data_IF_262726948370
#
_entry.id   IF_262726948370
#
_cell.length_a   1.000
_cell.length_b   1.000
_cell.length_c   1.000
_cell.angle_alpha   90.00
_cell.angle_beta   90.00
_cell.angle_gamma   90.00
#
_symmetry.space_group_name_H-M   'P 1'
#
loop_
_entity.id
_entity.type
_entity.pdbx_description
1 polymer ?
#
# COMPACT_ATOMS: atom_id res chain seq x y z
N UNK A 1 68.98 -44.97 6.22
CA UNK A 1 68.70 -43.37 5.08
C UNK A 1 67.95 -42.74 4.34
N UNK A 2 67.68 -43.82 3.68
CA UNK A 2 67.28 -43.19 2.25
C UNK A 2 65.42 -43.04 2.33
N UNK A 3 64.69 -44.23 3.54
CA UNK A 3 63.14 -44.01 3.14
C UNK A 3 62.72 -43.02 4.26
N UNK A 4 63.59 -42.53 4.86
CA UNK A 4 63.12 -41.07 5.96
C UNK A 4 62.80 -40.20 4.84
N UNK A 5 63.47 -39.80 3.95
CA UNK A 5 64.02 -38.22 2.92
C UNK A 5 62.54 -38.62 2.04
N UNK A 6 62.21 -40.01 2.00
CA UNK A 6 60.91 -40.11 0.83
C UNK A 6 59.47 -39.89 2.24
N UNK A 7 59.32 -39.96 3.34
CA UNK A 7 58.18 -39.50 4.09
C UNK A 7 58.06 -38.06 4.21
N UNK A 8 59.60 -38.00 4.59
CA UNK A 8 59.52 -35.96 4.65
C UNK A 8 59.18 -35.27 3.27
N UNK A 9 59.42 -35.53 1.98
CA UNK A 9 59.10 -35.40 1.16
C UNK A 9 57.71 -34.90 0.37
N UNK A 10 56.97 -36.35 1.26
CA UNK A 10 55.37 -36.46 0.90
C UNK A 10 54.75 -35.74 1.92
N UNK A 11 55.31 -35.11 3.53
CA UNK A 11 54.53 -34.83 4.07
C UNK A 11 54.75 -33.20 4.01
N UNK A 12 56.14 -32.76 3.02
CA UNK A 12 55.85 -31.67 2.40
C UNK A 12 55.28 -30.88 1.11
N UNK A 13 54.92 -31.88 0.63
CA UNK A 13 53.82 -32.07 -0.74
C UNK A 13 52.90 -31.87 -0.17
N UNK A 14 52.17 -33.08 1.04
CA UNK A 14 50.71 -32.79 1.14
C UNK A 14 50.67 -31.39 2.43
N UNK A 15 51.79 -31.04 2.64
CA UNK A 15 51.38 -29.17 3.29
C UNK A 15 51.97 -28.05 2.29
N UNK A 16 52.73 -28.04 1.21
CA UNK A 16 52.38 -27.19 0.11
C UNK A 16 51.27 -27.65 -0.97
N UNK A 17 50.16 -28.33 -0.93
CA UNK A 17 49.21 -28.52 -1.12
C UNK A 17 47.94 -28.09 -0.89
N UNK A 18 48.11 -27.58 0.10
CA UNK A 18 47.02 -26.53 0.93
C UNK A 18 46.80 -25.28 1.43
N UNK A 19 48.01 -24.69 1.09
CA UNK A 19 48.02 -22.80 0.83
C UNK A 19 47.09 -22.47 -0.54
N UNK A 20 46.03 -23.00 -0.68
CA UNK A 20 45.35 -22.50 -1.93
C UNK A 20 45.86 -20.56 -1.60
N UNK A 21 46.15 -20.07 -2.25
CA UNK A 21 46.27 -18.57 -1.94
C UNK A 21 44.89 -18.49 -1.62
N UNK A 22 44.78 -17.44 -0.69
CA UNK A 22 43.38 -16.96 -0.12
C UNK A 22 43.40 -15.73 -1.34
N UNK A 23 42.55 -15.62 -2.17
CA UNK A 23 41.98 -13.86 -2.70
C UNK A 23 41.18 -13.12 -2.00
N UNK A 24 41.84 -12.14 -1.72
CA UNK A 24 41.37 -11.02 -0.60
C UNK A 24 41.02 -9.92 -1.48
N UNK A 25 39.26 -9.44 -1.52
CA UNK A 25 38.98 -8.49 -2.41
C UNK A 25 38.20 -7.76 -1.50
N UNK A 26 38.80 -6.01 -1.95
CA UNK A 26 38.05 -4.87 -0.69
C UNK A 26 36.94 -4.57 -1.62
N UNK A 27 35.64 -4.26 -1.38
CA UNK A 27 34.22 -3.60 -1.51
C UNK A 27 33.91 -2.68 -0.80
N UNK A 28 33.88 -1.69 -1.45
CA UNK A 28 33.57 -0.33 -0.52
C UNK A 28 32.03 -0.11 -1.27
N UNK A 29 31.04 -0.18 -0.24
CA UNK A 29 29.41 0.16 -0.43
C UNK A 29 29.13 1.52 0.24
N UNK A 30 28.62 2.28 -0.37
CA UNK A 30 28.71 3.67 0.06
C UNK A 30 26.69 3.81 -0.41
N UNK A 31 26.26 4.61 0.12
CA UNK A 31 24.57 4.97 -0.28
C UNK A 31 23.70 3.80 0.66
N UNK A 32 24.15 3.31 1.36
CA UNK A 32 23.61 1.59 1.45
C UNK A 32 22.25 2.67 2.69
N UNK A 33 21.09 2.01 2.05
CA UNK A 33 19.50 2.04 2.62
C UNK A 33 19.29 0.86 3.59
N UNK A 34 19.30 1.46 4.62
CA UNK A 34 18.85 0.35 5.85
C UNK A 34 17.28 0.10 6.02
N UNK A 35 17.14 -0.67 5.60
CA UNK A 35 15.62 -1.72 6.03
C UNK A 35 15.32 -2.21 6.98
N UNK A 36 14.60 -1.80 7.92
CA UNK A 36 14.20 -2.76 9.30
C UNK A 36 13.27 -3.90 8.62
N UNK A 37 13.34 -5.54 8.24
CA UNK A 37 13.01 -6.28 7.60
C UNK A 37 11.88 -7.21 8.84
N UNK A 38 12.32 -7.03 10.24
CA UNK A 38 11.50 -7.79 10.94
C UNK A 38 11.84 -7.93 12.23
N UNK A 39 11.01 -7.76 13.45
CA UNK A 39 11.39 -8.20 14.74
C UNK A 39 10.80 -9.72 14.75
N UNK A 40 11.78 -10.51 14.92
CA UNK A 40 11.56 -12.27 15.54
C UNK A 40 11.68 -12.05 16.68
N UNK A 41 10.85 -11.97 17.99
CA UNK A 41 11.16 -12.06 19.17
C UNK A 41 12.44 -11.00 19.87
N UNK A 42 13.48 -11.32 20.13
CA UNK A 42 14.15 -10.51 20.76
C UNK A 42 15.78 -10.21 19.43
N UNK A 43 15.49 -10.53 18.18
CA UNK A 43 16.16 -10.75 16.68
C UNK A 43 15.80 -9.63 16.03
N UNK A 44 16.46 -8.59 15.83
CA UNK A 44 16.55 -7.76 14.23
C UNK A 44 17.04 -8.14 13.50
N UNK A 45 15.92 -8.03 12.00
CA UNK A 45 16.90 -8.23 10.71
C UNK A 45 17.18 -7.23 10.32
N UNK A 46 18.21 -6.97 9.72
CA UNK A 46 18.45 -5.43 8.76
C UNK A 46 18.89 -5.69 7.43
N UNK A 47 18.11 -5.35 6.85
CA UNK A 47 18.57 -5.28 5.20
C UNK A 47 19.14 -3.88 4.79
N UNK A 48 20.36 -4.60 4.72
CA UNK A 48 21.13 -2.85 3.88
C UNK A 48 21.01 -2.94 2.15
N UNK A 49 20.78 -2.24 1.32
CA UNK A 49 20.57 -2.01 -0.15
C UNK A 49 20.93 -1.07 -0.50
N UNK A 50 21.71 -1.17 -1.99
CA UNK A 50 22.35 -0.26 -2.19
C UNK A 50 21.01 0.58 -4.06
N UNK A 51 21.37 1.42 -4.61
CA UNK A 51 20.62 1.18 -6.12
C UNK A 51 21.35 0.49 -6.99
N UNK A 52 22.24 -0.24 -7.07
CA UNK A 52 23.31 -1.15 -8.05
C UNK A 52 22.48 -2.62 -7.43
N UNK A 53 22.28 -2.94 -6.47
CA UNK A 53 21.30 -3.92 -5.87
C UNK A 53 22.29 -5.00 -5.41
N UNK A 54 23.28 -4.27 -4.60
CA UNK A 54 24.56 -4.77 -3.50
C UNK A 54 22.90 -5.17 -2.53
N UNK A 55 23.28 -6.33 -1.63
CA UNK A 55 22.23 -6.46 -0.81
C UNK A 55 22.85 -7.31 0.56
N UNK A 56 22.94 -6.64 1.57
CA UNK A 56 23.34 -7.54 3.53
C UNK A 56 22.82 -7.49 4.19
N UNK A 57 22.00 -8.75 4.54
CA UNK A 57 21.34 -9.03 5.11
C UNK A 57 21.92 -8.79 6.95
N UNK A 58 21.60 -8.83 7.65
CA UNK A 58 22.49 -8.47 8.81
C UNK A 58 21.60 -8.89 9.97
N UNK A 59 21.93 -10.46 10.74
CA UNK A 59 21.32 -11.22 11.77
C UNK A 59 21.72 -10.40 13.27
N UNK A 60 21.22 -9.90 14.05
CA UNK A 60 21.88 -9.06 15.47
C UNK A 60 20.59 -9.93 16.48
N UNK A 61 21.23 -10.83 16.99
CA UNK A 61 20.59 -11.60 17.91
C UNK A 61 20.57 -10.95 19.92
N UNK A 62 20.74 -9.43 19.76
CA UNK A 62 20.83 -8.60 20.82
C UNK A 62 19.94 -7.28 20.34
N UNK A 63 19.40 -6.57 21.38
CA UNK A 63 18.50 -5.24 20.82
C UNK A 63 19.85 -3.97 20.78
N UNK A 64 20.64 -3.94 21.88
CA UNK A 64 21.81 -3.05 22.01
C UNK A 64 22.95 -3.37 21.64
N UNK A 65 23.41 -3.94 20.47
CA UNK A 65 24.82 -4.39 20.44
C UNK A 65 25.22 -4.01 18.76
N UNK A 66 26.27 -3.35 19.44
CA UNK A 66 27.63 -3.01 18.76
C UNK A 66 28.31 -3.65 18.97
N UNK A 67 28.76 -5.09 17.71
CA UNK A 67 29.58 -5.94 17.97
C UNK A 67 29.55 -6.73 17.13
N UNK A 68 30.02 -7.60 17.22
CA UNK A 68 30.01 -9.01 16.12
C UNK A 68 28.91 -9.33 15.83
N UNK A 69 28.39 -10.08 14.45
CA UNK A 69 27.13 -10.24 13.86
C UNK A 69 27.05 -11.31 12.56
N UNK A 70 27.01 -11.77 12.63
CA UNK A 70 26.42 -12.36 11.52
C UNK A 70 25.67 -11.52 9.81
N UNK A 71 26.49 -11.90 8.68
CA UNK A 71 25.84 -11.17 7.97
C UNK A 71 26.14 -12.31 6.51
N UNK A 72 24.88 -11.78 6.16
CA UNK A 72 24.54 -12.17 4.56
C UNK A 72 24.43 -11.86 3.71
N UNK A 73 24.66 -12.22 2.42
CA UNK A 73 24.50 -11.22 1.08
C UNK A 73 24.63 -11.45 0.31
N UNK A 74 24.49 -10.58 -0.91
CA UNK A 74 24.80 -10.58 -2.38
C UNK A 74 25.51 -9.44 -3.00
N UNK A 75 26.81 -9.85 -3.58
CA UNK A 75 27.06 -8.65 -4.25
C UNK A 75 27.02 -8.70 -5.45
N UNK A 76 26.25 -7.52 -5.93
CA UNK A 76 25.91 -7.34 -7.36
C UNK A 76 27.03 -7.49 -8.33
N UNK A 77 27.88 -6.61 -8.53
CA UNK A 77 29.20 -6.19 -9.52
C UNK A 77 29.75 -7.57 -9.33
N UNK A 78 29.88 -8.69 -8.29
CA UNK A 78 30.64 -9.89 -8.19
C UNK A 78 29.60 -10.83 -8.77
N UNK A 79 28.57 -10.69 -8.78
CA UNK A 79 27.14 -11.97 -9.07
C UNK A 79 27.94 -13.06 -7.77
N UNK A 80 27.50 -12.51 -6.35
CA UNK A 80 28.16 -14.05 -5.38
C UNK A 80 26.81 -13.89 -4.59
N UNK A 81 27.06 -14.83 -4.34
CA UNK A 81 26.15 -14.40 -2.41
C UNK A 81 27.31 -15.14 -1.46
N UNK A 82 27.31 -13.97 -0.60
CA UNK A 82 28.48 -13.73 0.75
C UNK A 82 27.70 -14.55 1.85
N UNK A 83 28.83 -15.26 2.78
CA UNK A 83 28.27 -14.94 3.84
C UNK A 83 29.61 -15.01 4.64
N UNK A 84 29.49 -14.35 6.15
CA UNK A 84 30.37 -14.08 7.13
C UNK A 84 30.08 -13.61 8.34
N UNK A 85 31.08 -12.26 9.28
CA UNK A 85 30.92 -11.70 10.12
C UNK A 85 31.22 -10.20 10.08
N UNK A 86 30.34 -9.38 10.68
CA UNK A 86 30.64 -7.96 10.75
C UNK A 86 30.56 -7.02 11.87
N UNK A 87 31.27 -6.08 11.30
CA UNK A 87 31.24 -4.81 13.02
C UNK A 87 30.23 -3.94 12.63
N UNK A 88 29.48 -3.06 13.52
CA UNK A 88 28.68 -1.78 12.84
C UNK A 88 29.18 -0.61 13.93
N UNK A 89 29.62 0.36 13.57
CA UNK A 89 30.50 1.33 14.19
C UNK A 89 29.85 2.84 13.40
N UNK A 90 29.78 3.91 14.54
CA UNK A 90 29.15 5.00 13.73
C UNK A 90 31.03 5.75 13.43
N UNK A 91 31.34 6.08 12.26
CA UNK A 91 33.02 6.16 11.84
C UNK A 91 32.62 8.09 11.51
N UNK A 92 33.29 8.75 11.81
CA UNK A 92 33.05 10.20 11.75
C UNK A 92 31.51 10.78 11.37
N UNK A 93 30.61 10.25 12.67
CA UNK A 93 29.33 10.58 12.33
C UNK A 93 28.21 9.95 11.09
N UNK A 94 28.80 8.88 10.44
CA UNK A 94 28.76 8.08 9.76
C UNK A 94 28.45 6.66 9.99
N UNK A 95 27.21 5.66 9.92
CA UNK A 95 26.91 4.42 10.40
C UNK A 95 27.69 3.75 9.05
N UNK A 96 28.46 2.92 9.68
CA UNK A 96 29.69 2.05 8.94
C UNK A 96 29.41 0.98 9.13
N UNK A 97 28.79 -0.44 8.47
CA UNK A 97 29.68 -1.81 8.42
C UNK A 97 30.66 -1.88 7.97
N UNK A 98 31.68 -3.03 8.80
CA UNK A 98 32.62 -3.53 8.12
C UNK A 98 32.51 -5.20 8.05
N UNK A 99 32.98 -5.59 7.13
CA UNK A 99 32.50 -7.40 7.06
C UNK A 99 33.50 -7.99 6.79
N UNK A 100 33.94 -9.04 7.54
CA UNK A 100 34.81 -10.26 6.68
C UNK A 100 33.74 -11.28 6.08
N UNK A 101 33.54 -11.28 4.27
CA UNK A 101 33.02 -12.46 4.35
C UNK A 101 33.37 -13.46 3.09
N UNK A 102 33.11 -14.70 2.65
CA UNK A 102 33.40 -15.39 1.89
C UNK A 102 32.35 -15.43 1.07
N UNK A 103 32.61 -16.37 0.22
CA UNK A 103 31.55 -16.69 -1.09
C UNK A 103 31.16 -17.93 -0.63
N UNK A 104 29.91 -17.98 -0.84
CA UNK A 104 29.05 -19.42 -0.51
C UNK A 104 29.86 -20.85 -1.21
N UNK A 105 29.98 -20.51 -2.16
CA UNK A 105 30.03 -21.75 -3.50
C UNK A 105 31.78 -22.05 -3.26
N UNK A 106 32.76 -20.76 -3.12
CA UNK A 106 34.44 -20.77 -2.97
C UNK A 106 35.03 -20.12 -1.65
N UNK A 107 34.74 -20.78 -0.52
CA UNK A 107 35.63 -19.97 0.29
C UNK A 107 36.71 -20.01 0.52
N UNK A 108 38.04 -19.93 -0.61
CA UNK A 108 39.03 -19.36 -0.70
C UNK A 108 39.15 -17.79 -1.60
N UNK A 109 37.60 -17.73 -1.82
CA UNK A 109 37.61 -16.03 -1.89
C UNK A 109 36.91 -15.24 -0.66
N UNK A 110 37.61 -14.25 -0.22
CA UNK A 110 37.40 -13.59 1.28
C UNK A 110 37.09 -11.70 0.40
N UNK A 111 35.78 -11.71 0.71
CA UNK A 111 35.42 -9.73 0.74
C UNK A 111 35.32 -9.31 1.66
N UNK A 112 36.59 -8.15 2.16
CA UNK A 112 36.45 -7.09 2.87
C UNK A 112 35.80 -5.70 2.56
N UNK A 113 34.24 -6.06 2.95
CA UNK A 113 33.16 -5.16 3.03
C UNK A 113 33.28 -4.07 4.14
N UNK A 114 33.11 -2.79 3.09
CA UNK A 114 32.82 -1.41 3.63
C UNK A 114 32.01 -1.04 3.19
N UNK A 115 30.45 -1.14 4.19
CA UNK A 115 29.63 -0.34 3.89
C UNK A 115 28.80 0.59 4.46
N UNK A 116 28.99 2.21 3.80
CA UNK A 116 28.28 3.17 4.66
C UNK A 116 27.02 3.46 3.88
N UNK A 117 26.44 3.68 5.32
CA UNK A 117 24.80 4.41 5.49
C UNK A 117 24.73 5.81 4.96
N UNK A 118 23.46 5.64 4.20
CA UNK A 118 22.90 7.02 3.53
C UNK A 118 22.42 7.94 5.10
N UNK A 119 23.44 9.18 5.36
CA UNK A 119 22.83 10.09 6.46
C UNK A 119 21.39 9.96 6.65
N UNK A 120 21.07 9.86 8.06
CA UNK A 120 19.67 10.05 8.46
C UNK A 120 19.39 11.21 8.20
N UNK A 121 18.00 11.76 8.03
CA UNK A 121 17.44 13.18 7.59
C UNK A 121 16.24 13.70 8.67
N UNK A 122 16.32 14.53 9.05
CA UNK A 122 15.73 15.19 9.17
C UNK A 122 14.59 16.37 8.81
N UNK A 123 13.44 16.10 8.58
CA UNK A 123 12.72 16.90 7.77
C UNK A 123 11.17 17.47 8.42
N UNK A 124 10.93 18.63 8.57
CA UNK A 124 10.28 19.98 9.15
C UNK A 124 9.37 19.79 7.93
N UNK A 125 8.03 19.23 8.66
CA UNK A 125 6.46 19.18 7.82
C UNK A 125 5.50 20.24 8.71
N UNK A 126 5.33 21.23 7.84
CA UNK A 126 4.44 22.35 8.87
C UNK A 126 3.27 22.72 7.40
N UNK A 127 2.09 22.13 8.24
CA UNK A 127 0.69 22.30 7.65
C UNK A 127 -0.29 23.38 8.65
N UNK A 128 -0.52 24.50 7.76
CA UNK A 128 -1.19 25.16 8.60
C UNK A 128 -2.85 25.40 8.11
N UNK A 129 -2.96 24.86 6.78
CA UNK A 129 -4.38 24.70 6.07
C UNK A 129 -4.68 23.57 5.82
N UNK A 130 -4.48 22.22 7.09
CA UNK A 130 -4.95 20.68 6.61
C UNK A 130 -6.73 20.83 7.17
N UNK A 131 -7.09 19.63 6.99
CA UNK A 131 -8.43 19.13 7.15
C UNK A 131 -8.30 18.11 7.98
N UNK A 132 -9.02 17.77 8.76
CA UNK A 132 -9.46 16.39 9.29
C UNK A 132 -11.09 16.26 8.90
N UNK A 133 -11.29 14.65 9.00
CA UNK A 133 -13.09 14.29 8.98
C UNK A 133 -12.11 12.63 9.59
N UNK A 134 -13.79 12.24 9.94
CA UNK A 134 -13.89 10.65 10.72
C UNK A 134 -14.51 10.23 9.76
N UNK A 135 -14.10 9.08 8.88
CA UNK A 135 -14.74 7.90 7.66
C UNK A 135 -15.42 6.98 9.02
N UNK A 136 -15.14 6.92 9.77
CA UNK A 136 -15.72 6.09 11.15
C UNK A 136 -16.00 6.81 12.46
N UNK A 137 -16.68 5.55 13.79
CA UNK A 137 -16.30 6.49 14.91
C UNK A 137 -15.33 6.12 15.89
N UNK A 138 -14.33 5.54 15.18
CA UNK A 138 -12.85 5.20 15.52
C UNK A 138 -11.50 5.39 15.22
N UNK A 139 -11.95 5.51 13.27
CA UNK A 139 -10.32 6.57 13.33
C UNK A 139 -10.91 8.41 13.21
N UNK A 140 -9.79 9.34 13.07
CA UNK A 140 -9.32 10.65 12.82
C UNK A 140 -8.57 10.75 11.75
N UNK A 141 -8.90 11.26 10.31
CA UNK A 141 -7.97 11.08 9.31
C UNK A 141 -7.26 12.66 9.02
N UNK A 142 -6.16 12.92 9.03
CA UNK A 142 -5.97 14.75 9.09
C UNK A 142 -5.15 14.42 7.66
N UNK A 143 -5.14 15.32 6.47
CA UNK A 143 -4.85 15.45 5.67
C UNK A 143 -4.43 16.81 5.35
N UNK A 144 -3.52 16.93 4.70
CA UNK A 144 -2.68 18.49 4.27
C UNK A 144 -1.45 18.67 2.75
N UNK A 145 -1.72 19.44 2.48
CA UNK A 145 -0.22 19.88 1.42
C UNK A 145 0.75 20.76 2.02
N UNK A 146 1.43 20.00 2.19
CA UNK A 146 3.51 20.26 2.24
C UNK A 146 4.41 20.20 1.05
N UNK A 147 4.27 21.43 0.28
CA UNK A 147 4.60 21.65 -0.81
C UNK A 147 4.92 21.20 -2.09
N UNK A 148 3.28 20.63 -2.08
CA UNK A 148 2.59 19.76 -3.23
C UNK A 148 2.66 18.07 -3.44
N UNK A 149 3.35 17.81 -2.21
CA UNK A 149 2.90 16.67 -1.28
C UNK A 149 2.16 16.07 0.05
N UNK A 150 1.63 15.31 -0.36
CA UNK A 150 0.43 15.12 0.79
C UNK A 150 0.97 14.45 2.06
N UNK A 151 0.60 15.32 3.40
CA UNK A 151 1.13 14.51 4.34
C UNK A 151 -0.39 13.84 4.68
N UNK A 152 -0.61 12.89 4.95
CA UNK A 152 -1.37 11.95 5.82
C UNK A 152 -1.67 11.28 7.27
N UNK A 153 -2.24 11.59 8.10
CA UNK A 153 -2.15 11.09 9.48
C UNK A 153 -3.15 10.07 10.31
N UNK A 154 -3.43 9.62 10.51
CA UNK A 154 -4.43 8.56 10.78
C UNK A 154 -4.58 8.32 12.42
N UNK A 155 -4.62 8.40 13.29
CA UNK A 155 -5.17 8.13 14.93
C UNK A 155 -6.56 7.69 15.04
N UNK A 156 -6.44 6.18 15.62
CA UNK A 156 -7.44 5.81 16.07
C UNK A 156 -7.48 6.01 17.33
N UNK A 157 -8.96 6.23 17.61
CA UNK A 157 -9.80 6.80 19.10
C UNK A 157 -9.03 8.16 19.60
N UNK A 158 -9.09 8.86 18.72
CA UNK A 158 -8.40 10.17 18.94
C UNK A 158 -8.72 11.10 20.26
N UNK A 159 -7.91 11.71 21.04
CA UNK A 159 -8.02 12.00 22.09
C UNK A 159 -7.59 13.66 21.83
N UNK A 160 -7.75 14.43 22.90
CA UNK A 160 -6.88 15.57 23.07
C UNK A 160 -5.74 15.29 23.99
N UNK A 161 -4.48 15.30 23.96
CA UNK A 161 -3.26 15.27 24.40
C UNK A 161 -2.66 14.48 23.82
N UNK A 162 -2.19 13.28 24.11
CA UNK A 162 -1.41 12.42 23.29
C UNK A 162 -2.09 11.08 23.03
N UNK A 163 -1.72 10.78 21.35
CA UNK A 163 -2.47 9.51 21.10
C UNK A 163 -0.75 8.94 20.55
N UNK A 164 -0.95 7.24 21.01
CA UNK A 164 0.03 6.34 20.91
C UNK A 164 -0.04 5.63 19.41
N UNK A 165 0.93 5.15 19.14
CA UNK A 165 0.91 4.31 17.85
C UNK A 165 0.31 4.94 16.53
N UNK A 166 0.57 6.09 16.02
CA UNK A 166 0.16 6.97 14.99
C UNK A 166 0.88 6.86 13.71
N UNK A 167 0.06 6.51 12.35
CA UNK A 167 0.02 6.05 11.48
C UNK A 167 0.37 7.35 10.44
N UNK A 168 0.73 7.62 9.44
CA UNK A 168 0.77 8.78 8.91
C UNK A 168 1.73 7.78 7.31
N UNK A 169 1.53 9.06 6.28
CA UNK A 169 2.43 9.22 4.94
C UNK A 169 2.42 10.24 4.51
N UNK A 170 3.31 10.42 4.03
CA UNK A 170 3.93 11.50 3.36
C UNK A 170 4.52 11.06 1.77
N UNK A 171 3.83 11.36 1.00
CA UNK A 171 3.83 11.23 -0.39
C UNK A 171 3.35 9.71 -0.09
N UNK A 172 4.36 8.67 -0.95
CA UNK A 172 4.23 7.47 -0.95
C UNK A 172 5.16 6.69 0.53
N UNK A 173 6.01 7.63 0.96
CA UNK A 173 6.57 7.46 2.64
C UNK A 173 5.98 6.73 3.34
N UNK A 174 5.93 6.10 3.98
CA UNK A 174 5.27 5.49 5.47
C UNK A 174 6.01 6.01 6.17
N UNK A 175 5.14 6.89 7.37
CA UNK A 175 6.01 7.50 8.47
C UNK A 175 5.16 6.86 9.86
N UNK A 176 5.87 6.36 11.06
CA UNK A 176 5.17 6.38 12.23
C UNK A 176 5.81 7.18 13.57
N UNK A 177 4.70 7.81 14.06
CA UNK A 177 5.18 7.97 15.45
C UNK A 177 4.73 7.30 16.93
N UNK A 178 5.43 6.94 17.84
CA UNK A 178 4.85 6.28 18.68
C UNK A 178 4.23 6.99 19.78
N UNK A 179 4.21 8.61 19.88
CA UNK A 179 3.17 9.51 20.58
C UNK A 179 3.30 10.89 19.42
N UNK A 180 1.94 11.29 19.55
CA UNK A 180 1.62 12.40 18.73
C UNK A 180 0.93 13.41 19.38
N UNK A 181 1.08 14.62 19.68
CA UNK A 181 -0.14 15.23 20.33
C UNK A 181 -1.19 16.28 19.55
N UNK A 182 -2.19 16.15 20.02
CA UNK A 182 -3.28 16.99 19.47
C UNK A 182 -4.06 17.78 20.51
N UNK A 183 -4.28 19.06 19.95
CA UNK A 183 -4.99 19.95 21.04
C UNK A 183 -5.81 20.73 19.82
N UNK A 184 -6.90 20.97 20.51
CA UNK A 184 -8.64 22.09 20.03
C UNK A 184 -9.60 21.55 20.33
N UNK A 185 -10.31 22.19 19.62
CA UNK A 185 -11.72 21.81 19.45
C UNK A 185 -12.55 22.26 18.12
N UNK A 186 -13.09 21.30 17.35
CA UNK A 186 -13.36 21.85 15.95
C UNK A 186 -12.23 22.04 14.83
N UNK A 187 -11.18 22.56 15.74
CA UNK A 187 -9.88 23.22 15.10
C UNK A 187 -9.25 22.73 15.44
N UNK A 188 -8.20 21.33 15.09
CA UNK A 188 -7.41 20.93 16.19
C UNK A 188 -5.84 21.42 15.43
N UNK A 189 -4.69 21.25 16.51
CA UNK A 189 -3.18 21.64 15.91
C UNK A 189 -2.58 20.14 16.45
N UNK A 190 -1.93 19.33 15.22
CA UNK A 190 -1.29 17.83 15.53
C UNK A 190 0.34 18.49 15.60
N UNK A 191 0.47 17.75 16.47
CA UNK A 191 2.24 17.67 16.58
C UNK A 191 2.91 16.58 16.92
N UNK A 192 3.92 15.87 16.59
CA UNK A 192 4.64 15.06 16.86
C UNK A 192 5.95 14.57 15.77
N UNK A 193 6.99 13.62 15.89
CA UNK A 193 7.74 13.21 15.56
C UNK A 193 7.70 12.07 15.01
N UNK A 194 7.81 11.78 13.66
CA UNK A 194 7.39 10.11 12.64
C UNK A 194 9.08 9.89 12.48
N UNK A 195 9.11 8.54 12.12
CA UNK A 195 10.23 8.06 11.41
C UNK A 195 9.76 7.15 10.25
N UNK A 196 10.43 6.70 8.78
CA UNK A 196 10.50 6.18 8.37
C UNK A 196 11.18 4.83 8.57
N UNK A 197 10.95 3.55 7.31
CA UNK A 197 11.72 2.52 7.53
C UNK A 197 13.01 2.45 7.94
N UNK A 198 13.27 3.57 6.75
CA UNK A 198 14.66 3.96 7.19
C UNK A 198 15.45 4.67 8.21
N UNK A 199 14.80 5.46 8.79
CA UNK A 199 15.06 5.78 10.14
C UNK A 199 14.92 7.40 9.90
N UNK A 200 15.13 7.37 9.05
CA UNK A 200 14.97 9.59 9.09
C UNK A 200 13.73 10.24 9.82
N UNK A 201 13.87 11.22 10.16
CA UNK A 201 13.07 11.42 11.06
C UNK A 201 11.96 12.98 10.55
N UNK A 202 10.69 12.77 10.98
CA UNK A 202 10.00 13.94 9.94
C UNK A 202 9.71 14.54 11.83
N UNK A 203 9.56 15.42 11.60
CA UNK A 203 9.03 16.77 12.42
C UNK A 203 7.45 17.84 12.14
N UNK A 204 6.66 16.79 12.70
CA UNK A 204 5.09 17.35 11.89
C UNK A 204 4.51 18.46 12.96
N UNK A 205 4.09 19.68 12.22
CA UNK A 205 3.06 20.19 12.99
C UNK A 205 1.65 20.69 11.72
N UNK A 206 0.86 20.56 12.68
CA UNK A 206 -0.25 20.52 11.31
C UNK A 206 -1.27 21.14 12.28
N UNK A 207 -2.29 22.31 11.31
CA UNK A 207 -3.41 22.95 12.06
C UNK A 207 -4.45 22.23 11.01
N UNK A 208 -5.65 21.74 11.79
CA UNK A 208 -6.42 21.01 10.25
C UNK A 208 -7.62 21.48 11.22
N UNK A 209 -8.64 22.19 10.15
CA UNK A 209 -10.02 22.28 10.07
C UNK A 209 -10.89 21.15 10.18
N UNK A 210 -12.27 21.06 10.07
CA UNK A 210 -13.43 19.89 9.73
C UNK A 210 -13.65 19.89 8.59
N UNK A 211 -13.47 18.83 7.93
CA UNK A 211 -13.89 18.83 6.31
C UNK A 211 -15.37 19.30 6.18
N UNK A 212 -15.63 19.67 5.35
CA UNK A 212 -17.27 20.15 4.85
C UNK A 212 -17.69 19.33 4.49
N UNK A 213 -18.95 18.42 4.77
CA UNK A 213 -19.68 17.92 3.87
C UNK A 213 -20.40 18.86 2.75
N UNK A 214 -20.67 18.34 1.40
CA UNK A 214 -21.44 18.79 0.50
C UNK A 214 -22.80 17.68 0.72
N UNK A 215 -24.05 17.97 1.07
CA UNK A 215 -25.00 17.42 0.71
C UNK A 215 -25.42 17.36 -0.90
N UNK A 216 -25.76 16.36 -1.05
CA UNK A 216 -25.88 16.13 -2.75
C UNK A 216 -27.47 15.24 -2.47
N UNK A 217 -28.55 15.88 -3.04
CA UNK A 217 -29.60 14.79 -3.61
C UNK A 217 -29.81 14.74 -4.72
N UNK A 218 -30.65 13.29 -5.13
CA UNK A 218 -30.65 12.69 -6.74
C UNK A 218 -31.91 11.99 -6.23
N UNK A 219 -32.80 12.54 -6.98
CA UNK A 219 -33.76 11.94 -7.43
C UNK A 219 -33.87 11.47 -9.00
N UNK A 220 -35.10 10.32 -9.60
CA UNK A 220 -35.24 9.73 -10.57
C UNK A 220 -33.67 8.90 -11.01
N UNK A 221 -32.57 8.15 -9.79
CA UNK A 221 -31.64 7.39 -10.36
C UNK A 221 -32.13 5.94 -11.00
N UNK A 222 -31.53 5.51 -10.90
CA UNK A 222 -31.34 3.79 -11.63
C UNK A 222 -31.00 2.81 -11.09
N UNK A 223 -31.51 2.15 -9.85
CA UNK A 223 -31.09 0.81 -9.92
C UNK A 223 -30.79 -0.38 -10.27
N UNK A 224 -30.01 -1.17 -10.90
CA UNK A 224 -29.70 -2.83 -11.22
C UNK A 224 -28.65 -3.35 -10.81
N UNK A 225 -28.80 -5.13 -10.60
CA UNK A 225 -28.12 -5.97 -9.97
C UNK A 225 -27.85 -6.00 -11.49
N UNK A 226 -25.86 -6.40 -11.49
CA UNK A 226 -25.37 -6.74 -12.50
C UNK A 226 -24.15 -6.79 -11.98
N UNK A 227 -23.46 -8.88 -12.25
CA UNK A 227 -22.44 -9.28 -11.92
C UNK A 227 -22.35 -9.86 -10.12
N UNK A 228 -23.39 -9.78 -9.86
CA UNK A 228 -23.82 -9.97 -8.10
C UNK A 228 -23.26 -8.76 -7.80
N UNK A 229 -23.28 -7.16 -7.63
CA UNK A 229 -22.94 -6.09 -7.44
C UNK A 229 -24.40 -4.96 -8.09
N UNK A 230 -24.25 -4.05 -7.05
CA UNK A 230 -25.48 -2.95 -7.15
C UNK A 230 -25.09 -2.18 -7.63
N UNK A 231 -25.99 -1.50 -9.05
CA UNK A 231 -25.21 -0.85 -9.83
C UNK A 231 -26.30 0.55 -9.85
N UNK A 232 -26.31 1.64 -9.08
CA UNK A 232 -26.77 2.55 -9.49
C UNK A 232 -26.44 4.32 -10.39
N UNK A 233 -27.30 4.34 -10.93
CA UNK A 233 -26.76 5.73 -12.23
C UNK A 233 -27.58 6.37 -11.99
N UNK A 234 -27.51 7.88 -12.59
CA UNK A 234 -28.25 8.68 -12.87
C UNK A 234 -27.61 10.03 -13.28
N UNK A 235 -28.34 11.64 -12.92
CA UNK A 235 -27.64 12.59 -13.17
C UNK A 235 -27.60 13.13 -11.86
N UNK A 236 -26.10 13.38 -11.87
CA UNK A 236 -25.39 14.43 -10.70
C UNK A 236 -25.51 16.13 -10.91
N UNK A 237 -25.92 16.17 -11.92
CA UNK A 237 -26.24 17.84 -12.52
C UNK A 237 -26.90 17.61 -13.99
N UNK A 238 -26.99 18.78 -14.77
CA UNK A 238 -27.67 18.58 -15.75
C UNK A 238 -26.80 17.96 -16.83
N UNK A 239 -26.03 17.72 -16.65
CA UNK A 239 -24.52 17.65 -18.12
C UNK A 239 -23.59 16.53 -17.56
N UNK A 240 -23.95 15.86 -15.95
CA UNK A 240 -22.85 14.78 -15.71
C UNK A 240 -23.32 13.92 -14.83
N UNK A 241 -23.54 12.57 -15.75
CA UNK A 241 -23.64 11.20 -14.90
C UNK A 241 -23.34 10.88 -14.41
N UNK A 242 -23.88 10.17 -13.40
CA UNK A 242 -22.91 9.08 -12.14
C UNK A 242 -23.13 7.90 -12.22
N UNK A 243 -22.62 6.97 -11.66
CA UNK A 243 -22.49 5.59 -11.23
C UNK A 243 -21.78 5.39 -10.02
N UNK A 244 -22.79 4.52 -9.19
CA UNK A 244 -22.41 4.33 -7.72
C UNK A 244 -22.45 2.83 -7.82
N UNK A 245 -20.97 1.74 -7.64
CA UNK A 245 -21.49 0.50 -7.50
C UNK A 245 -21.15 0.07 -5.64
N UNK A 246 -21.71 -0.51 -5.88
CA UNK A 246 -21.89 -1.28 -4.09
C UNK A 246 -21.54 -2.99 -4.37
N UNK A 247 -20.64 -3.29 -3.37
CA UNK A 247 -19.75 -4.49 -3.99
C UNK A 247 -21.31 -5.25 -3.38
N UNK A 248 -21.90 -6.07 -3.55
CA UNK A 248 -22.56 -7.34 -3.41
C UNK A 248 -23.82 -7.26 -3.79
N UNK A 249 -24.53 -8.02 -4.02
CA UNK A 249 -25.96 -7.94 -4.25
C UNK A 249 -26.74 -7.81 -3.54
N UNK A 250 -28.21 -6.77 -3.54
CA UNK A 250 -28.98 -6.89 -2.32
C UNK A 250 -29.89 -8.28 -1.94
N UNK A 251 -29.28 -8.71 -0.61
CA UNK A 251 -30.16 -10.09 -0.27
C UNK A 251 -31.67 -9.66 0.66
N UNK A 252 -31.79 -8.31 0.75
CA UNK A 252 -32.45 -7.47 1.74
C UNK A 252 -32.90 -6.31 1.42
N UNK A 253 -34.27 -5.75 1.90
CA UNK A 253 -34.90 -4.82 1.92
C UNK A 253 -33.92 -3.57 2.35
N UNK A 254 -32.92 -3.86 2.94
CA UNK A 254 -32.36 -3.10 3.96
C UNK A 254 -31.05 -3.60 4.58
N UNK A 255 -29.74 -2.81 3.70
CA UNK A 255 -28.55 -3.48 3.37
C UNK A 255 -27.66 -2.32 3.94
N UNK A 256 -26.56 -2.69 4.59
CA UNK A 256 -25.33 -1.47 4.89
C UNK A 256 -24.26 -2.41 3.96
N UNK A 257 -23.53 -1.12 3.20
CA UNK A 257 -22.87 -1.99 2.38
C UNK A 257 -21.25 -1.01 3.16
N UNK A 258 -20.21 -1.82 3.38
CA UNK A 258 -18.67 -1.74 3.68
C UNK A 258 -18.04 -0.85 2.84
N UNK A 259 -18.46 -1.47 1.40
CA UNK A 259 -17.24 -0.53 0.54
C UNK A 259 -18.47 -0.10 -0.94
N UNK A 260 -18.10 0.84 -1.31
CA UNK A 260 -18.82 1.86 -2.62
C UNK A 260 -18.08 2.55 -3.31
N UNK A 261 -18.18 2.11 -4.38
CA UNK A 261 -17.25 3.23 -5.41
C UNK A 261 -18.10 4.60 -6.27
N UNK A 262 -17.68 5.54 -5.93
CA UNK A 262 -18.50 6.69 -6.78
C UNK A 262 -17.93 7.67 -7.83
N UNK A 263 -18.15 7.26 -8.87
CA UNK A 263 -17.68 8.19 -10.52
C UNK A 263 -19.21 9.02 -10.48
N UNK A 264 -18.25 10.41 -10.97
CA UNK A 264 -19.45 11.90 -11.42
C UNK A 264 -18.12 12.41 -12.33
N UNK A 265 -18.11 12.02 -13.67
CA UNK A 265 -17.55 12.76 -14.45
C UNK A 265 -16.16 12.66 -13.84
N UNK A 266 -15.20 14.01 -13.60
CA UNK A 266 -13.99 13.54 -12.83
C UNK A 266 -14.25 13.76 -11.54
N UNK A 267 -15.20 13.61 -10.81
CA UNK A 267 -15.04 12.58 -9.34
C UNK A 267 -15.24 11.44 -9.39
N UNK A 268 -14.02 10.94 -8.67
CA UNK A 268 -13.87 10.03 -8.01
C UNK A 268 -14.03 9.90 -6.44
N UNK A 269 -14.74 9.01 -5.86
CA UNK A 269 -14.94 8.81 -4.64
C UNK A 269 -15.47 7.99 -3.80
N UNK A 270 -14.89 7.33 -2.49
CA UNK A 270 -15.57 5.84 -2.07
C UNK A 270 -16.18 5.77 -0.87
N UNK A 271 -16.72 5.63 -0.14
CA UNK A 271 -17.49 5.09 0.92
C UNK A 271 -17.08 3.68 1.68
N UNK A 272 -17.39 3.88 3.08
CA UNK A 272 -17.01 2.58 3.78
C UNK A 272 -18.62 2.35 4.37
N UNK A 273 -19.31 2.80 4.23
CA UNK A 273 -20.78 2.85 5.07
C UNK A 273 -21.50 3.32 4.10
N UNK A 274 -22.44 2.71 3.17
CA UNK A 274 -23.61 3.22 2.61
C UNK A 274 -24.70 2.06 3.00
N UNK A 275 -25.80 2.94 2.92
CA UNK A 275 -27.32 2.50 3.13
C UNK A 275 -28.26 2.26 2.31
N UNK A 276 -28.69 1.28 1.81
CA UNK A 276 -29.57 0.53 0.77
C UNK A 276 -30.99 0.46 1.59
N UNK A 277 -31.94 1.17 0.75
CA UNK A 277 -33.25 0.82 1.27
C UNK A 277 -34.21 0.65 0.42
N UNK A 278 -34.44 -0.60 -0.19
CA UNK A 278 -35.80 -0.89 -1.30
C UNK A 278 -36.59 -1.46 -1.12
N UNK A 279 -38.12 -1.08 -1.90
CA UNK A 279 -39.67 -1.22 -1.35
C UNK A 279 -40.34 -1.16 -2.43
N UNK A 280 -41.00 -1.50 -2.88
CA UNK A 280 -41.96 -1.75 -4.27
C UNK A 280 -42.28 -0.85 -4.67
N UNK A 281 -42.17 0.54 -4.45
CA UNK A 281 -41.66 2.18 -5.09
C UNK A 281 -40.56 2.08 -5.41
N UNK A 282 -39.26 1.83 -4.83
CA UNK A 282 -38.59 1.91 -6.17
C UNK A 282 -37.07 1.94 -4.46
N UNK A 283 -36.15 2.92 -4.63
CA UNK A 283 -35.43 2.21 -3.31
C UNK A 283 -34.66 3.83 -2.68
N UNK A 284 -34.04 3.92 -1.98
CA UNK A 284 -33.34 5.03 -1.51
C UNK A 284 -31.78 4.78 -1.03
N UNK A 285 -30.73 5.52 -1.45
CA UNK A 285 -29.52 5.27 -0.78
C UNK A 285 -29.13 6.42 -0.39
N UNK A 286 -28.14 6.12 0.97
CA UNK A 286 -27.94 6.95 1.64
C UNK A 286 -26.12 6.68 2.47
N UNK A 287 -25.53 7.78 1.97
CA UNK A 287 -24.05 7.17 2.21
C UNK A 287 -23.10 8.69 2.47
N UNK A 288 -22.04 8.33 2.66
CA UNK A 288 -20.90 10.07 2.82
C UNK A 288 -20.01 8.98 1.78
N UNK A 289 -19.63 9.36 0.92
CA UNK A 289 -18.50 9.96 0.06
C UNK A 289 -17.38 10.52 -0.30
N UNK A 290 -16.13 10.08 0.43
CA UNK A 290 -14.89 10.77 0.33
C UNK A 290 -14.48 10.64 -0.93
N UNK A 291 -14.11 11.81 -1.20
CA UNK A 291 -13.30 12.42 -2.83
C UNK A 291 -11.63 11.77 -2.58
N UNK A 292 -11.22 10.91 -3.91
CA UNK A 292 -10.06 9.90 -3.88
C UNK A 292 -8.91 10.77 -3.20
N UNK A 293 -8.56 12.48 -3.55
CA UNK A 293 -8.11 12.89 -3.15
C UNK A 293 -8.16 13.77 -2.08
N UNK A 294 -8.85 13.00 -0.97
CA UNK A 294 -9.75 13.75 0.15
C UNK A 294 -10.07 15.10 0.88
N UNK A 295 -10.22 15.70 -0.80
CA UNK A 295 -10.60 17.19 -0.40
C UNK A 295 -11.94 17.64 0.12
N UNK A 296 -12.46 16.20 -0.62
CA UNK A 296 -14.23 16.66 -0.12
C UNK A 296 -15.01 15.72 0.68
N UNK A 297 -16.00 15.53 1.03
CA UNK A 297 -17.10 14.93 1.62
C UNK A 297 -18.31 14.85 1.01
N UNK A 298 -18.98 14.40 0.36
CA UNK A 298 -20.35 13.92 -0.27
C UNK A 298 -21.39 13.09 0.24
N UNK A 299 -22.36 14.25 1.14
CA UNK A 299 -23.58 13.04 2.04
C UNK A 299 -24.20 13.18 0.95
N UNK A 300 -24.32 12.00 0.39
CA UNK A 300 -25.58 11.33 -0.73
C UNK A 300 -26.50 11.14 0.12
N UNK A 301 -27.51 11.42 -0.45
CA UNK A 301 -29.10 10.99 -0.41
C UNK A 301 -29.93 10.70 -1.74
N UNK A 302 -29.99 9.42 -2.75
CA UNK A 302 -30.63 8.85 -3.78
C UNK A 302 -31.65 8.04 -3.88
N UNK A 303 -32.56 8.51 -4.58
CA UNK A 303 -34.27 7.88 -4.62
C UNK A 303 -33.86 7.87 -6.22
N UNK A 304 -34.47 6.67 -6.65
CA UNK A 304 -35.39 6.19 -7.60
C UNK A 304 -35.96 5.13 -8.08
N UNK A 305 -36.09 4.30 -8.85
CA UNK A 305 -36.70 3.09 -9.18
C UNK A 305 -35.91 2.20 -9.71
N UNK A 306 -36.22 0.79 -9.26
CA UNK A 306 -35.39 -0.28 -9.96
C UNK A 306 -35.78 -0.27 -11.43
N UNK A 307 -34.06 -0.48 -12.41
CA UNK A 307 -34.69 -0.51 -12.97
C UNK A 307 -35.13 -2.17 -13.38
N UNK A 308 -36.25 -2.02 -14.15
CA UNK A 308 -36.67 -3.33 -14.45
C UNK A 308 -35.90 -4.14 -15.37
N UNK A 309 -35.02 -5.13 -14.86
CA UNK A 309 -34.42 -5.86 -15.69
C UNK A 309 -35.31 -6.41 -16.87
N UNK A 310 -36.60 -6.48 -16.13
CA UNK A 310 -37.37 -7.35 -17.12
C UNK A 310 -37.24 -7.01 -18.56
N UNK A 311 -36.95 -7.64 -19.59
CA UNK A 311 -37.24 -7.33 -20.93
C UNK A 311 -38.56 -6.91 -21.54
N UNK A 312 -39.70 -6.45 -20.52
CA UNK A 312 -40.82 -6.02 -20.55
C UNK A 312 -40.82 -4.31 -21.12
N UNK A 313 -39.51 -3.71 -20.54
CA UNK A 313 -39.50 -2.32 -21.47
C UNK A 313 -38.89 -1.99 -22.81
N UNK A 314 -38.58 -2.81 -23.08
CA UNK A 314 -38.21 -3.04 -24.59
C UNK A 314 -39.86 -2.94 -25.32
N UNK A 315 -40.60 -2.25 -25.80
CA UNK A 315 -41.73 -2.04 -26.17
C UNK A 315 -41.53 -3.16 -27.50
N UNK A 316 -42.15 -4.41 -27.09
CA UNK A 316 -41.56 -5.54 -28.12
C UNK A 316 -42.77 -5.29 -29.20
N UNK A 317 -42.53 -4.83 -30.13
CA UNK A 317 -43.37 -4.37 -31.24
C UNK A 317 -43.46 -5.22 -31.81
N UNK A 318 -44.95 -5.58 -31.28
CA UNK A 318 -45.86 -6.85 -31.32
C UNK A 318 -45.87 -7.47 -32.38
N UNK A 319 -44.30 -7.89 -33.07
CA UNK A 319 -44.34 -8.49 -34.28
C UNK A 319 -42.61 -9.26 -34.22
N UNK A 320 -41.97 -8.94 -32.78
CA UNK A 320 -40.96 -10.12 -32.64
C UNK A 320 -41.37 -11.09 -31.74
N UNK A 321 -40.83 -11.77 -31.95
CA UNK A 321 -40.84 -13.25 -30.69
C UNK A 321 -39.38 -14.08 -30.76
N UNK A 322 -38.88 -14.37 -29.53
CA UNK A 322 -37.90 -14.65 -29.00
C UNK A 322 -38.35 -16.20 -28.96
N UNK A 323 -37.73 -17.17 -29.62
CA UNK A 323 -37.66 -18.70 -29.53
C UNK A 323 -36.18 -19.26 -29.14
N UNK A 324 -36.42 -20.49 -28.46
CA UNK A 324 -35.43 -21.82 -28.67
C UNK A 324 -35.44 -22.59 -29.56
N UNK A 325 -34.53 -22.58 -30.71
CA UNK A 325 -34.12 -23.37 -31.56
C UNK A 325 -32.87 -24.15 -31.50
N UNK A 326 -33.17 -25.61 -31.42
CA UNK A 326 -31.62 -26.20 -31.38
C UNK A 326 -30.56 -25.81 -30.56
N UNK A 327 -31.59 -25.34 -28.56
CA UNK A 327 -30.59 -24.57 -28.09
C UNK A 327 -30.11 -23.50 -28.73
N UNK A 328 -30.27 -22.57 -29.41
CA UNK A 328 -30.14 -21.61 -29.91
C UNK A 328 -30.76 -20.38 -29.69
N UNK A 329 -31.21 -19.49 -29.11
CA UNK A 329 -31.33 -18.11 -28.83
C UNK A 329 -31.70 -17.49 -30.17
N UNK A 330 -33.34 -17.51 -30.71
CA UNK A 330 -33.65 -16.67 -31.98
C UNK A 330 -34.39 -15.30 -31.58
N UNK A 331 -34.28 -14.36 -32.46
CA UNK A 331 -35.52 -13.53 -32.80
C UNK A 331 -36.44 -13.53 -34.27
N UNK A 332 -37.41 -14.18 -33.98
CA UNK A 332 -38.40 -13.77 -35.05
C UNK A 332 -38.91 -12.10 -35.11
N UNK A 333 -38.94 -11.62 -36.16
CA UNK A 333 -39.65 -10.48 -36.50
C UNK A 333 -39.95 -10.47 -37.82
N UNK A 334 -41.44 -9.70 -37.78
CA UNK A 334 -41.81 -10.21 -39.20
C UNK A 334 -41.77 -11.77 -40.18
N UNK A 335 -41.96 -12.43 -39.28
CA UNK A 335 -41.58 -13.91 -40.22
C UNK A 335 -40.14 -14.36 -40.57
N UNK A 336 -38.41 -13.37 -40.02
CA UNK A 336 -37.88 -13.46 -40.47
C UNK A 336 -37.22 -13.98 -38.88
N UNK A 337 -36.18 -15.22 -38.88
CA UNK A 337 -35.62 -15.81 -37.70
C UNK A 337 -34.20 -14.48 -37.90
N UNK A 338 -33.51 -14.30 -37.06
CA UNK A 338 -32.63 -13.62 -36.55
C UNK A 338 -31.50 -14.18 -35.53
N UNK A 339 -30.87 -14.42 -35.83
CA UNK A 339 -29.43 -14.50 -34.08
C UNK A 339 -29.92 -13.58 -33.39
N UNK A 340 -28.87 -13.56 -32.22
CA UNK A 340 -28.92 -12.65 -31.20
C UNK A 340 -28.20 -11.96 -31.40
N UNK A 341 -26.95 -11.56 -32.57
CA UNK A 341 -26.36 -10.59 -33.26
C UNK A 341 -26.38 -9.74 -34.87
N UNK A 342 -27.66 -10.00 -34.36
CA UNK A 342 -29.00 -9.78 -35.52
C UNK A 342 -28.58 -10.42 -37.29
N UNK A 343 -28.09 -11.06 -37.02
CA UNK A 343 -27.78 -12.16 -38.43
C UNK A 343 -29.11 -12.72 -38.84
N UNK A 344 -29.46 -12.49 -39.90
CA UNK A 344 -30.59 -13.26 -40.80
C UNK A 344 -30.18 -15.01 -40.81
N UNK A 345 -31.11 -15.78 -40.76
CA UNK A 345 -30.83 -17.45 -40.49
C UNK A 345 -31.93 -18.12 -41.20
#
# INVERSE_FOLDING_TARGET
>A
MKRIFTIFAIFAMVFSLSAQDQQVINVTLSGMVKTPVSRMGSYRFLLLEDEVGNQLSIYNGKEDAYGDFDVYGYLSEYNVSVSGTGTWAVVDGVETLTATLQEEENTSITYQVTATLESLKTIELTCNNAHYYKPDSKETIFVGDVNGTILRIIIENMVNGDNADVLGMYGETDILAETVNVSGLGKYTLSGTFQDAIGNTYTVSMTASQLTKTPVNIVNAHYTELDGNVIITGAWDDNTDFTITLYAAATSNHIVYEEADLQAGDILATSTAVTLNTDDNGFTLTGEFIHSQETAIYALTISGTAATTSLDGVAINEHALKMIENGRLMIIREGIKYSVEGQIL
#
